data_IF_449246806625
#
_entry.id   IF_449246806625
#
_cell.length_a   1.000
_cell.length_b   1.000
_cell.length_c   1.000
_cell.angle_alpha   90.00
_cell.angle_beta   90.00
_cell.angle_gamma   90.00
#
_symmetry.space_group_name_H-M   'P 1'
#
loop_
_entity.id
_entity.type
_entity.pdbx_description
1 polymer ?
#
# COMPACT_ATOMS: atom_id res chain seq x y z
N UNK A 1 0.57 15.67 14.25
CA UNK A 1 1.35 14.79 13.44
C UNK A 1 2.71 15.08 13.40
N UNK A 2 3.34 14.48 13.40
CA UNK A 2 4.76 15.15 13.22
C UNK A 2 4.88 14.50 11.42
N UNK A 3 5.79 15.62 10.96
CA UNK A 3 6.03 15.88 9.81
C UNK A 3 7.39 16.19 9.40
N UNK A 4 8.60 15.39 8.85
CA UNK A 4 9.53 15.75 8.13
C UNK A 4 9.55 16.16 6.69
N UNK A 5 10.37 17.71 6.59
CA UNK A 5 10.44 18.05 5.28
C UNK A 5 11.67 17.51 4.75
N UNK A 6 11.52 16.37 3.93
CA UNK A 6 12.25 15.70 2.28
C UNK A 6 12.78 16.66 1.35
N UNK A 7 12.04 17.69 1.32
CA UNK A 7 12.07 18.17 0.29
C UNK A 7 13.36 18.54 -0.47
N UNK A 8 14.68 18.34 0.37
CA UNK A 8 16.10 18.14 -0.91
C UNK A 8 16.80 17.20 -0.92
N UNK A 9 16.09 16.04 0.17
CA UNK A 9 16.90 14.86 -0.36
C UNK A 9 16.10 14.11 -1.50
N UNK A 10 14.56 14.59 -1.53
CA UNK A 10 13.34 14.21 -2.79
C UNK A 10 13.97 14.60 -4.18
N UNK A 11 14.62 15.78 -3.76
CA UNK A 11 16.02 16.74 -5.03
C UNK A 11 16.80 15.72 -5.50
N UNK A 12 17.35 15.10 -4.71
CA UNK A 12 19.08 14.45 -4.74
C UNK A 12 18.65 13.20 -5.63
N UNK A 13 17.45 12.66 -4.55
CA UNK A 13 16.75 11.37 -5.09
C UNK A 13 16.52 10.80 -6.92
N UNK A 14 17.14 9.83 -7.34
CA UNK A 14 16.10 9.31 -8.23
C UNK A 14 14.74 8.92 -8.39
N UNK A 15 13.88 9.64 -8.74
CA UNK A 15 12.74 8.60 -9.12
C UNK A 15 12.55 7.18 -9.73
N UNK A 16 11.99 6.37 -9.02
CA UNK A 16 11.58 5.22 -9.49
C UNK A 16 10.45 5.67 -10.36
N UNK A 17 10.34 4.96 -11.82
CA UNK A 17 9.37 4.94 -12.71
C UNK A 17 8.54 4.06 -12.77
N UNK A 18 8.08 3.67 -11.65
CA UNK A 18 7.41 2.15 -11.47
C UNK A 18 5.73 2.83 -11.24
N UNK A 19 5.07 1.84 -12.42
CA UNK A 19 3.73 2.94 -12.50
C UNK A 19 2.95 2.58 -11.68
N UNK A 20 2.05 3.51 -11.59
CA UNK A 20 0.89 3.45 -10.60
C UNK A 20 0.07 3.04 -11.49
N UNK A 21 -0.78 2.56 -11.03
CA UNK A 21 -2.42 2.22 -11.52
C UNK A 21 -3.44 3.44 -11.83
N UNK A 22 -3.81 3.46 -13.04
CA UNK A 22 -4.97 4.73 -13.03
C UNK A 22 -6.48 4.06 -12.44
N UNK A 23 -6.73 5.34 -11.63
CA UNK A 23 -8.11 5.34 -10.72
C UNK A 23 -8.71 4.88 -11.74
N UNK A 24 -9.66 5.25 -13.04
CA UNK A 24 -10.26 5.16 -13.91
C UNK A 24 -10.27 3.72 -14.41
N UNK A 25 -9.57 2.71 -14.37
CA UNK A 25 -9.31 1.24 -14.42
C UNK A 25 -9.43 0.34 -13.33
N UNK A 26 -9.37 1.13 -12.12
CA UNK A 26 -9.64 -0.08 -11.01
C UNK A 26 -11.13 0.55 -10.75
N UNK A 27 -12.11 1.84 -11.16
CA UNK A 27 -13.33 1.99 -11.14
C UNK A 27 -13.98 1.48 -12.36
N UNK A 28 -13.70 1.29 -13.69
CA UNK A 28 -14.74 0.54 -14.41
C UNK A 28 -14.19 -0.67 -14.34
N UNK A 29 -13.36 -1.22 -13.56
CA UNK A 29 -13.17 -2.67 -13.23
C UNK A 29 -14.13 -3.66 -12.44
N UNK A 30 -14.30 -2.89 -11.13
CA UNK A 30 -15.55 -2.82 -10.13
C UNK A 30 -17.48 -3.05 -10.66
N UNK A 31 -17.43 -2.48 -12.07
CA UNK A 31 -18.46 -2.66 -13.15
C UNK A 31 -18.84 -3.65 -13.22
N UNK A 32 -20.28 -3.93 -12.88
CA UNK A 32 -21.03 -5.36 -13.01
C UNK A 32 -20.09 -6.99 -12.07
N UNK A 33 -19.40 -6.37 -11.09
CA UNK A 33 -19.45 -7.20 -9.81
C UNK A 33 -20.18 -6.72 -9.01
N UNK A 34 -20.99 -8.21 -8.55
CA UNK A 34 -22.05 -8.16 -7.23
C UNK A 34 -21.97 -7.79 -6.07
N UNK A 35 -20.68 -7.73 -5.39
CA UNK A 35 -20.22 -7.16 -4.28
C UNK A 35 -19.12 -6.95 -4.44
N UNK A 36 -18.50 -5.91 -3.24
CA UNK A 36 -17.41 -4.99 -2.95
C UNK A 36 -16.90 -5.13 -1.46
N UNK A 37 -15.45 -5.04 -1.20
CA UNK A 37 -15.30 -5.18 0.11
C UNK A 37 -13.93 -4.28 -0.61
N UNK A 38 -13.42 -3.12 0.24
CA UNK A 38 -12.88 -1.83 0.79
C UNK A 38 -11.97 -2.37 1.83
N UNK A 39 -10.62 -2.61 1.46
CA UNK A 39 -9.34 -2.54 2.75
C UNK A 39 -8.22 -1.99 2.74
N UNK A 40 -7.95 -1.26 3.58
CA UNK A 40 -7.49 -0.31 4.21
C UNK A 40 -6.15 -0.75 4.87
N UNK A 41 -5.14 -0.24 4.45
CA UNK A 41 -4.22 -1.07 4.49
C UNK A 41 -3.10 -0.10 5.91
N UNK A 42 -3.88 -0.74 6.87
CA UNK A 42 -2.72 -0.15 8.29
C UNK A 42 -1.33 0.70 7.97
N UNK A 43 -1.30 2.00 8.23
CA UNK A 43 -0.45 3.13 8.53
C UNK A 43 0.56 2.93 7.28
N UNK A 44 -0.26 2.40 6.26
CA UNK A 44 0.39 2.63 4.47
C UNK A 44 2.11 2.18 4.88
N UNK A 45 2.70 3.27 4.03
CA UNK A 45 4.26 3.02 4.30
C UNK A 45 5.07 2.70 5.27
N UNK A 46 4.37 2.97 6.40
CA UNK A 46 5.15 2.11 7.65
C UNK A 46 5.61 1.08 7.93
N UNK A 47 5.25 0.39 7.31
CA UNK A 47 4.83 -1.19 7.14
C UNK A 47 6.32 -1.73 6.42
N UNK A 48 6.73 -0.75 5.38
CA UNK A 48 7.79 -1.10 4.80
C UNK A 48 9.39 -0.84 5.16
N UNK A 49 9.76 -1.71 5.73
CA UNK A 49 11.13 -0.97 6.20
C UNK A 49 12.11 -0.19 5.27
N UNK A 50 12.78 0.66 5.21
CA UNK A 50 13.95 1.46 4.71
C UNK A 50 15.10 0.34 4.86
N UNK A 51 15.81 -0.12 3.56
CA UNK A 51 17.30 -0.38 3.35
C UNK A 51 18.04 0.03 4.67
N UNK A 52 18.97 -0.92 5.28
CA UNK A 52 19.86 -0.78 5.97
C UNK A 52 20.61 0.77 5.84
N UNK A 53 21.04 0.42 4.33
CA UNK A 53 22.18 1.53 4.14
C UNK A 53 21.27 2.74 3.58
N UNK A 54 20.08 3.05 3.61
CA UNK A 54 19.26 4.44 3.07
C UNK A 54 18.68 5.06 4.66
N UNK A 55 18.48 4.32 5.49
CA UNK A 55 18.05 5.27 7.15
C UNK A 55 18.63 6.15 7.63
N UNK A 56 19.95 6.36 6.92
CA UNK A 56 20.62 7.39 7.72
C UNK A 56 20.29 8.60 6.75
N UNK A 57 19.46 8.49 5.68
CA UNK A 57 19.56 9.49 4.43
C UNK A 57 17.77 10.13 5.23
N UNK A 58 17.34 9.41 5.90
CA UNK A 58 15.87 9.72 6.19
C UNK A 58 15.92 10.64 7.92
N UNK A 59 17.29 10.56 7.99
CA UNK A 59 17.39 11.43 9.22
C UNK A 59 16.86 12.84 9.50
N UNK A 60 16.40 13.01 10.85
CA UNK A 60 15.75 14.05 11.06
C UNK A 60 16.47 14.76 12.22
N UNK A 61 16.43 16.13 12.48
CA UNK A 61 16.69 16.93 13.86
C UNK A 61 15.87 17.15 14.93
N UNK A 62 15.84 16.91 15.79
CA UNK A 62 14.73 17.19 16.81
C UNK A 62 15.45 17.74 18.14
N UNK A 63 14.88 18.56 19.12
CA UNK A 63 15.55 19.31 20.08
C UNK A 63 16.46 18.93 20.96
N UNK A 64 16.71 17.17 21.05
CA UNK A 64 16.98 16.25 22.11
C UNK A 64 17.92 15.79 21.13
N UNK A 65 18.37 15.51 19.73
CA UNK A 65 19.19 15.09 18.79
C UNK A 65 18.60 14.75 17.49
N UNK A 66 19.43 13.80 17.11
CA UNK A 66 19.16 13.17 15.44
C UNK A 66 18.95 11.82 15.67
N UNK A 67 17.77 11.77 14.63
CA UNK A 67 17.25 10.54 14.97
C UNK A 67 16.72 9.75 13.32
N UNK A 68 16.96 8.60 12.80
CA UNK A 68 15.96 8.05 11.71
C UNK A 68 15.36 7.12 11.42
N UNK A 69 14.59 7.17 10.69
CA UNK A 69 13.35 5.86 10.43
C UNK A 69 13.51 4.64 10.02
N UNK A 70 13.31 3.44 10.55
CA UNK A 70 13.40 2.38 10.34
C UNK A 70 12.56 1.70 9.11
N UNK A 71 11.36 2.35 9.06
CA UNK A 71 10.08 2.34 8.47
C UNK A 71 10.30 3.37 7.58
N UNK A 72 9.57 3.08 6.06
CA UNK A 72 9.79 4.15 5.42
C UNK A 72 8.50 5.45 5.67
N UNK A 73 8.76 6.32 5.98
CA UNK A 73 8.51 7.96 6.63
C UNK A 73 7.28 8.32 5.22
N UNK A 74 6.53 8.91 6.12
CA UNK A 74 5.53 9.88 4.73
C UNK A 74 6.67 10.91 3.84
N UNK A 75 6.31 11.09 3.13
CA UNK A 75 7.07 12.58 2.41
C UNK A 75 7.78 12.14 1.67
N UNK A 76 8.46 10.85 1.45
CA UNK A 76 9.82 10.30 0.77
C UNK A 76 8.82 10.34 -0.96
N UNK A 77 9.51 10.61 -1.91
CA UNK A 77 9.29 10.81 -3.31
C UNK A 77 9.01 9.31 -3.46
N UNK A 78 9.31 8.28 -3.30
CA UNK A 78 9.23 6.73 -3.93
C UNK A 78 8.37 6.07 -3.07
N UNK A 79 7.56 7.03 -2.58
CA UNK A 79 7.06 5.87 -1.11
C UNK A 79 5.71 5.19 -1.81
N UNK A 80 5.19 5.88 -2.80
CA UNK A 80 4.03 5.40 -3.48
C UNK A 80 4.31 4.40 -4.54
N UNK A 81 5.75 4.22 -5.60
CA UNK A 81 5.96 3.43 -6.25
C UNK A 81 6.58 1.94 -5.30
N UNK A 82 7.25 2.05 -4.42
CA UNK A 82 7.47 1.22 -3.16
C UNK A 82 6.21 0.63 -2.65
N UNK A 83 5.29 0.75 -2.61
CA UNK A 83 4.23 0.36 -1.86
C UNK A 83 3.30 -0.44 -2.58
N UNK A 84 3.33 0.63 -4.05
CA UNK A 84 2.74 -0.78 -4.81
C UNK A 84 3.16 -1.60 -5.62
N UNK A 85 4.80 -1.76 -5.47
CA UNK A 85 5.97 -2.99 -5.87
C UNK A 85 5.64 -3.81 -4.83
N UNK A 86 5.46 -3.57 -3.52
CA UNK A 86 5.39 -4.84 -2.45
C UNK A 86 3.69 -5.62 -2.33
N UNK A 87 2.96 -3.89 -2.41
CA UNK A 87 1.06 -4.86 -2.84
C UNK A 87 1.30 -5.62 -4.55
N UNK A 88 2.17 -5.21 -5.13
CA UNK A 88 2.15 -6.00 -6.56
C UNK A 88 2.37 -8.02 -6.24
N UNK A 89 3.52 -7.51 -5.22
CA UNK A 89 4.70 -9.19 -5.45
C UNK A 89 3.54 -9.65 -4.18
N UNK A 90 2.75 -9.13 -3.42
CA UNK A 90 2.19 -9.88 -2.60
C UNK A 90 0.63 -10.67 -3.35
N UNK A 91 0.27 -9.37 -3.78
CA UNK A 91 -1.35 -9.75 -4.55
C UNK A 91 -1.46 -10.14 -6.34
N UNK A 92 0.01 -10.37 -6.90
CA UNK A 92 -0.13 -10.62 -8.23
C UNK A 92 -0.64 -11.19 -9.07
N UNK A 93 -0.79 -12.51 -8.23
CA UNK A 93 -2.09 -13.71 -8.52
C UNK A 93 -3.86 -13.06 -8.74
N UNK A 94 -3.67 -12.04 -8.07
CA UNK A 94 -5.21 -11.87 -7.68
C UNK A 94 -5.41 -10.52 -8.37
N UNK A 95 -4.77 -9.55 -8.52
CA UNK A 95 -4.42 -8.49 -9.12
C UNK A 95 -5.12 -8.37 -10.72
N UNK A 96 -6.37 -7.84 -11.07
CA UNK A 96 -6.85 -7.78 -12.00
C UNK A 96 -8.32 -8.70 -11.97
N UNK A 97 -8.06 -10.30 -11.02
CA UNK A 97 -8.90 -11.08 -11.44
C UNK A 97 -10.21 -10.82 -10.53
N UNK A 98 -9.42 -10.72 -9.18
CA UNK A 98 -10.52 -10.56 -8.08
C UNK A 98 -10.39 -9.22 -6.69
N UNK A 99 -8.85 -8.72 -7.19
CA UNK A 99 -8.43 -7.92 -6.65
C UNK A 99 -7.71 -6.24 -7.24
N UNK A 100 -8.16 -5.40 -6.86
CA UNK A 100 -7.37 -4.70 -7.43
C UNK A 100 -6.91 -3.65 -5.77
N UNK A 101 -5.50 -3.14 -6.63
CA UNK A 101 -4.70 -2.11 -5.43
C UNK A 101 -4.75 -0.54 -6.07
N UNK A 102 -4.32 -0.08 -5.56
CA UNK A 102 -4.20 1.42 -5.48
C UNK A 102 -3.37 2.11 -4.22
N UNK A 103 -2.04 1.93 -4.06
CA UNK A 103 -0.91 1.99 -2.58
C UNK A 103 -1.79 1.32 -1.80
N UNK A 104 -2.06 2.35 -1.05
CA UNK A 104 -2.73 1.20 0.71
C UNK A 104 -4.21 1.08 0.23
N UNK A 105 -4.94 1.45 -0.96
CA UNK A 105 -6.18 0.75 -1.26
C UNK A 105 -6.06 -0.10 -1.41
N UNK A 106 -7.20 -1.15 -0.94
CA UNK A 106 -7.55 -2.54 -1.88
C UNK A 106 -8.75 -2.52 -2.03
N UNK A 107 -9.13 -3.04 -3.26
CA UNK A 107 -11.03 -3.40 -3.04
C UNK A 107 -10.41 -5.00 -3.74
N UNK A 108 -11.45 -6.04 -3.01
CA UNK A 108 -11.82 -7.25 -3.45
C UNK A 108 -12.99 -7.61 -3.94
N UNK A 109 -13.18 -7.71 -5.13
CA UNK A 109 -14.75 -7.81 -5.80
C UNK A 109 -15.06 -8.85 -6.70
N UNK A 110 -16.16 -9.44 -6.27
CA UNK A 110 -16.86 -10.40 -7.36
C UNK A 110 -17.47 -10.38 -7.94
N UNK A 111 -18.38 -11.31 -8.96
CA UNK A 111 -19.35 -11.73 -9.65
C UNK A 111 -20.19 -12.42 -9.33
N UNK A 112 -19.85 -13.45 -7.97
CA UNK A 112 -20.39 -14.36 -7.66
C UNK A 112 -20.25 -14.27 -5.94
N UNK A 113 -21.09 -13.72 -5.28
CA UNK A 113 -21.97 -13.84 -4.11
C UNK A 113 -21.02 -15.09 -3.09
N UNK A 114 -20.83 -16.24 -3.97
CA UNK A 114 -20.77 -17.24 -3.23
C UNK A 114 -19.30 -17.15 -3.37
N UNK A 115 -18.54 -17.13 -4.19
CA UNK A 115 -16.99 -16.78 -3.97
C UNK A 115 -15.95 -16.16 -2.83
N UNK A 116 -17.10 -14.95 -2.69
CA UNK A 116 -16.59 -13.73 -1.68
C UNK A 116 -15.38 -13.80 -0.89
N UNK A 117 -15.88 -15.27 0.30
CA UNK A 117 -15.55 -15.29 1.28
C UNK A 117 -13.98 -16.10 1.12
N UNK A 118 -13.84 -17.50 -0.14
CA UNK A 118 -12.66 -17.98 -0.58
C UNK A 118 -11.96 -16.52 -1.34
N UNK A 119 -12.98 -15.57 -1.64
CA UNK A 119 -11.65 -14.39 -2.02
C UNK A 119 -10.73 -14.02 -1.37
N UNK A 120 -11.52 -13.48 -0.14
CA UNK A 120 -11.33 -12.50 1.20
C UNK A 120 -10.39 -13.33 1.93
N UNK A 121 -10.57 -15.01 1.81
CA UNK A 121 -9.57 -15.60 2.59
C UNK A 121 -8.03 -15.96 1.67
N UNK A 122 -8.24 -15.95 0.46
CA UNK A 122 -6.79 -15.97 -0.39
C UNK A 122 -6.27 -14.62 -0.12
N UNK A 123 -7.16 -13.32 -0.31
CA UNK A 123 -6.49 -11.94 -0.19
C UNK A 123 -5.57 -12.22 1.59
N UNK A 124 -6.28 -12.30 2.27
CA UNK A 124 -5.95 -12.08 3.76
C UNK A 124 -5.04 -13.27 3.88
N UNK A 125 -4.49 -13.96 3.36
CA UNK A 125 -3.79 -15.07 3.43
C UNK A 125 -2.34 -14.42 2.63
N UNK A 126 -2.18 -13.91 1.45
CA UNK A 126 -1.30 -13.48 0.57
C UNK A 126 -1.06 -11.71 1.57
N UNK A 127 -1.90 -11.32 2.15
CA UNK A 127 -1.07 -10.30 3.03
C UNK A 127 -0.41 -10.51 4.02
N UNK A 128 -0.89 -11.76 4.92
CA UNK A 128 -0.62 -11.85 6.19
C UNK A 128 1.06 -12.47 5.68
N UNK A 129 1.41 -13.32 4.59
CA UNK A 129 2.81 -13.69 3.85
C UNK A 129 3.51 -12.86 3.74
N UNK A 130 3.05 -11.64 3.58
CA UNK A 130 3.78 -10.08 2.83
C UNK A 130 3.64 -9.17 4.06
N UNK A 131 3.26 -9.89 5.51
CA UNK A 131 2.80 -9.13 7.27
C UNK A 131 2.33 -7.45 6.61
N UNK A 132 1.86 -7.25 5.73
CA UNK A 132 0.25 -6.24 5.09
C UNK A 132 -0.79 -6.70 6.30
N UNK A 133 -0.44 -5.34 6.89
CA UNK A 133 -1.60 -5.37 8.33
C UNK A 133 -2.77 -4.37 7.56
N UNK A 134 -4.03 -4.80 8.04
CA UNK A 134 -5.18 -3.65 7.67
C UNK A 134 -5.45 -3.18 8.73
N UNK A 135 -6.46 -2.06 8.58
CA UNK A 135 -7.02 -1.34 9.31
C UNK A 135 -8.52 -1.57 9.42
N UNK A 136 -8.69 -2.13 10.63
CA UNK A 136 -10.31 -3.06 10.36
C UNK A 136 -11.43 -1.56 10.62
N UNK A 137 -11.18 -0.44 11.63
CA UNK A 137 -12.09 0.35 11.36
C UNK A 137 -12.03 1.22 9.98
N UNK A 138 -11.52 0.34 9.13
CA UNK A 138 -12.09 1.55 8.00
C UNK A 138 -11.97 0.42 6.68
N UNK A 139 -11.99 -0.72 6.97
CA UNK A 139 -12.71 -2.09 6.11
C UNK A 139 -13.80 -2.24 5.92
N UNK A 140 -14.43 -1.53 4.56
CA UNK A 140 -15.82 -2.38 4.62
C UNK A 140 -16.07 -3.41 3.94
N UNK A 141 -17.15 -4.06 4.08
CA UNK A 141 -17.24 -5.83 3.42
C UNK A 141 -18.97 -6.01 3.25
N UNK A 142 -18.59 -6.31 1.54
CA UNK A 142 -20.17 -6.59 1.32
C UNK A 142 -20.90 -5.42 0.42
N UNK A 143 -20.60 -4.37 0.21
CA UNK A 143 -21.29 -3.46 -0.84
C UNK A 143 -21.53 -4.00 -2.23
#
# INVERSE_FOLDING_TARGET
RMCVDYTDLNKACPKDPYPLPRIDQIVDSTAGCDLLCFLDAYSGYHQIRVAREDEEKTAFITPVGTYCYTSMPFGLKNAGPTFQRTTRISLGSQIGRNVEAYVDDLVVKTRNQETLLSDLAETFENLRSARIKLNPDKCEFGL
#
